data_IF_496004476201
#
_entry.id   IF_496004476201
#
_cell.length_a   1.000
_cell.length_b   1.000
_cell.length_c   1.000
_cell.angle_alpha   90.00
_cell.angle_beta   90.00
_cell.angle_gamma   90.00
#
_symmetry.space_group_name_H-M   'P 1'
#
loop_
_entity.id
_entity.type
_entity.pdbx_description
1 polymer ?
#
# COMPACT_ATOMS: atom_id res chain seq x y z
N UNK A 1 10.70 -27.67 7.95
CA UNK A 1 12.65 -26.54 7.03
C UNK A 1 12.76 -25.76 8.23
N UNK A 2 14.29 -25.28 7.91
CA UNK A 2 14.62 -23.83 9.18
C UNK A 2 15.06 -22.85 8.27
N UNK A 3 15.24 -21.89 9.01
CA UNK A 3 15.84 -20.77 8.65
C UNK A 3 17.01 -20.54 7.77
N UNK A 4 18.05 -22.12 8.44
CA UNK A 4 19.26 -22.44 7.78
C UNK A 4 19.31 -23.15 6.13
N UNK A 5 18.44 -23.85 6.14
CA UNK A 5 17.96 -24.78 5.32
C UNK A 5 17.66 -23.51 4.14
N UNK A 6 16.58 -22.70 4.15
CA UNK A 6 16.32 -21.43 3.55
C UNK A 6 17.04 -20.60 3.26
N UNK A 7 18.15 -20.48 3.78
CA UNK A 7 19.43 -19.41 3.62
C UNK A 7 20.00 -19.72 2.61
N UNK A 8 20.71 -21.40 3.17
CA UNK A 8 21.70 -21.76 2.68
C UNK A 8 20.96 -22.11 1.03
N UNK A 9 19.96 -22.36 0.71
CA UNK A 9 19.03 -22.83 -0.44
C UNK A 9 18.81 -21.28 -1.35
N UNK A 10 18.67 -20.62 -0.84
CA UNK A 10 18.33 -18.72 -1.29
C UNK A 10 19.91 -18.61 -1.57
N UNK A 11 20.98 -18.70 -1.31
CA UNK A 11 22.17 -18.11 -1.41
C UNK A 11 22.66 -18.89 -2.82
N UNK A 12 22.23 -19.97 -3.16
CA UNK A 12 22.74 -21.12 -4.39
C UNK A 12 21.84 -20.31 -5.52
N UNK A 13 21.10 -19.27 -5.55
CA UNK A 13 20.35 -18.73 -6.43
C UNK A 13 21.31 -18.12 -6.99
N UNK A 14 21.17 -17.42 -8.42
CA UNK A 14 21.93 -16.48 -8.98
C UNK A 14 21.57 -14.67 -8.70
N UNK A 15 22.50 -14.04 -8.56
CA UNK A 15 22.15 -12.69 -7.68
C UNK A 15 20.81 -11.80 -7.96
N UNK A 16 20.00 -11.86 -9.07
CA UNK A 16 18.62 -11.11 -9.81
C UNK A 16 16.92 -12.33 -8.53
N UNK A 17 17.70 -13.80 -8.82
CA UNK A 17 16.23 -14.46 -8.36
C UNK A 17 16.62 -14.21 -6.10
N UNK A 18 18.00 -14.17 -6.41
CA UNK A 18 17.74 -13.74 -4.44
C UNK A 18 17.67 -12.34 -4.52
N UNK A 19 17.40 -11.55 -5.17
CA UNK A 19 17.19 -9.76 -4.78
C UNK A 19 15.38 -10.28 -4.86
N UNK A 20 14.57 -10.98 -5.96
CA UNK A 20 13.42 -11.58 -5.80
C UNK A 20 12.75 -12.00 -5.16
N UNK A 21 13.16 -13.02 -4.51
CA UNK A 21 13.29 -13.10 -2.76
C UNK A 21 13.48 -12.54 -1.81
N UNK A 22 14.22 -11.56 -1.94
CA UNK A 22 14.32 -10.59 -0.21
C UNK A 22 13.02 -9.53 -0.96
N UNK A 23 12.84 -9.88 -2.01
CA UNK A 23 11.64 -8.48 -2.01
C UNK A 23 10.26 -9.32 -1.63
N UNK A 24 10.15 -9.98 -2.07
CA UNK A 24 8.41 -11.21 -1.93
C UNK A 24 8.77 -11.33 -0.32
N UNK A 25 9.96 -11.51 0.57
CA UNK A 25 9.89 -11.69 2.00
C UNK A 25 9.79 -10.23 2.63
N UNK A 26 9.93 -9.15 2.19
CA UNK A 26 10.00 -7.84 2.33
C UNK A 26 8.60 -7.61 2.22
N UNK A 27 8.09 -7.84 1.12
CA UNK A 27 6.29 -7.79 0.85
C UNK A 27 5.51 -8.28 2.18
N UNK A 28 6.00 -9.34 2.34
CA UNK A 28 5.24 -10.47 3.31
C UNK A 28 5.55 -10.05 4.84
N UNK A 29 6.32 -9.19 5.29
CA UNK A 29 6.03 -8.38 5.93
C UNK A 29 5.34 -7.05 6.26
N UNK A 30 4.85 -6.30 5.17
CA UNK A 30 4.13 -5.24 5.05
C UNK A 30 2.45 -5.92 5.18
N UNK A 31 2.41 -7.32 5.36
CA UNK A 31 1.06 -7.77 6.10
C UNK A 31 0.85 -6.95 6.87
N UNK A 32 0.30 -5.59 7.57
CA UNK A 32 -0.07 -5.19 8.59
C UNK A 32 -1.89 -6.34 8.94
N UNK A 33 -1.85 -6.61 9.91
CA UNK A 33 -2.91 -7.30 10.31
C UNK A 33 -3.94 -6.72 10.31
N UNK A 34 -5.07 -6.47 9.97
CA UNK A 34 -6.00 -5.80 9.78
C UNK A 34 -6.42 -5.27 10.97
N UNK A 35 -5.74 -3.55 10.79
CA UNK A 35 -5.72 -2.68 12.12
C UNK A 35 -7.48 -2.56 12.26
N UNK A 36 -7.56 -2.50 13.88
CA UNK A 36 -9.12 -2.47 14.10
C UNK A 36 -9.10 -0.50 13.65
N UNK A 37 -9.77 0.29 12.44
CA UNK A 37 -9.93 1.61 12.42
C UNK A 37 -10.56 1.89 13.91
N UNK A 38 -10.43 3.17 14.49
CA UNK A 38 -10.84 3.75 15.86
C UNK A 38 -12.48 3.96 15.63
N UNK A 39 -13.08 3.92 16.51
CA UNK A 39 -14.79 4.32 16.34
C UNK A 39 -14.99 5.14 15.33
N UNK A 40 -13.90 6.36 15.63
CA UNK A 40 -13.96 7.79 15.79
C UNK A 40 -13.64 7.85 14.29
N UNK A 41 -12.75 7.30 13.51
CA UNK A 41 -12.71 6.89 11.99
C UNK A 41 -13.40 6.61 11.29
N UNK A 42 -14.19 5.80 11.41
CA UNK A 42 -15.09 4.63 11.29
C UNK A 42 -16.30 5.31 10.86
N UNK A 43 -16.51 6.42 11.76
CA UNK A 43 -17.80 7.43 11.80
C UNK A 43 -17.50 8.43 10.63
N UNK A 44 -16.34 9.10 10.70
CA UNK A 44 -15.92 9.96 9.91
C UNK A 44 -15.77 9.18 8.21
N UNK A 45 -15.46 8.37 8.24
CA UNK A 45 -15.48 7.56 6.88
C UNK A 45 -16.53 7.66 6.13
N UNK A 46 -17.49 7.19 6.93
CA UNK A 46 -18.56 6.77 6.51
C UNK A 46 -19.80 8.30 6.59
N UNK A 47 -19.45 9.48 6.93
CA UNK A 47 -19.88 10.56 6.74
C UNK A 47 -19.49 11.06 5.25
N UNK A 48 -18.48 11.34 4.99
CA UNK A 48 -17.39 11.69 3.97
C UNK A 48 -17.99 10.67 2.60
N UNK A 49 -18.25 9.52 2.63
CA UNK A 49 -18.94 8.57 1.37
C UNK A 49 -20.24 9.41 1.16
N UNK A 50 -21.05 9.30 2.49
CA UNK A 50 -22.18 10.26 2.39
C UNK A 50 -22.44 11.38 1.86
N UNK A 51 -21.44 12.15 2.47
CA UNK A 51 -21.24 13.14 1.70
C UNK A 51 -20.75 13.65 0.17
N UNK A 52 -20.22 12.68 -0.36
CA UNK A 52 -19.98 12.31 -1.37
C UNK A 52 -20.50 11.79 -2.67
N UNK A 53 -21.36 11.33 -1.97
CA UNK A 53 -22.45 10.09 -2.62
C UNK A 53 -23.67 11.39 -2.88
N UNK A 54 -24.19 12.31 -2.01
CA UNK A 54 -24.99 13.61 -1.76
C UNK A 54 -24.63 14.35 -2.73
N UNK A 55 -22.89 14.83 -2.80
CA UNK A 55 -22.08 16.12 -3.51
C UNK A 55 -21.47 15.37 -4.38
N UNK A 56 -21.39 15.20 -5.43
CA UNK A 56 -19.95 14.13 -6.44
C UNK A 56 -19.61 16.03 -6.72
N UNK A 57 -19.67 16.74 -6.54
CA UNK A 57 -18.37 18.14 -7.07
C UNK A 57 -17.66 18.35 -5.92
N UNK A 58 -18.43 17.62 -4.82
CA UNK A 58 -17.17 17.69 -3.69
C UNK A 58 -15.50 17.30 -3.95
N UNK A 59 -15.97 16.32 -5.29
CA UNK A 59 -14.30 15.23 -5.65
C UNK A 59 -14.05 16.62 -6.53
N UNK A 60 -12.30 16.28 -6.49
CA UNK A 60 -11.11 17.08 -7.65
C UNK A 60 -11.41 15.68 -9.03
N UNK A 61 -11.40 16.15 -9.71
CA UNK A 61 -10.96 14.88 -10.90
C UNK A 61 -9.69 15.00 -11.06
N UNK A 62 -9.11 13.61 -11.60
CA UNK A 62 -8.17 12.82 -10.96
C UNK A 62 -6.67 12.99 -11.80
N UNK A 63 -6.94 13.83 -13.20
CA UNK A 63 -6.13 13.67 -14.24
C UNK A 63 -5.77 15.36 -14.20
N UNK A 64 -7.11 16.59 -13.76
CA UNK A 64 -6.76 17.72 -12.90
C UNK A 64 -5.68 17.83 -11.68
N UNK A 65 -6.39 16.76 -10.88
CA UNK A 65 -5.43 16.92 -9.89
C UNK A 65 -3.79 16.20 -9.79
N UNK A 66 -3.44 15.29 -10.77
CA UNK A 66 -2.09 15.11 -10.78
C UNK A 66 -1.41 15.72 -11.86
N UNK A 67 -2.19 16.98 -12.48
CA UNK A 67 -1.41 17.69 -13.26
C UNK A 67 -1.06 18.45 -12.61
N UNK A 68 -1.55 19.27 -11.73
CA UNK A 68 -1.37 20.60 -10.54
C UNK A 68 -0.53 19.80 -9.67
N UNK A 69 -0.59 18.70 -9.30
CA UNK A 69 0.72 18.41 -8.71
C UNK A 69 1.87 18.26 -9.03
N UNK A 70 2.22 18.00 -10.33
CA UNK A 70 3.21 17.78 -11.22
C UNK A 70 3.48 19.32 -10.87
N UNK A 71 3.25 20.23 -11.88
CA UNK A 71 4.04 21.51 -11.79
C UNK A 71 3.90 22.61 -10.58
N UNK A 72 3.52 21.79 -9.27
CA UNK A 72 3.78 22.44 -8.07
C UNK A 72 5.50 21.95 -7.42
N UNK A 73 5.63 20.58 -7.73
CA UNK A 73 6.60 19.80 -6.75
C UNK A 73 7.61 18.62 -8.05
N UNK A 74 7.50 18.94 -9.16
CA UNK A 74 8.00 18.09 -10.30
C UNK A 74 8.52 18.49 -11.62
#
# INVERSE_FOLDING_TARGET
MNIETITEQALKLAPASRAYIAEILLESLDYEEDFIVSEEWQQEIQKRCKDIDADPSLLIDGEQFMAELKQRYL
#
